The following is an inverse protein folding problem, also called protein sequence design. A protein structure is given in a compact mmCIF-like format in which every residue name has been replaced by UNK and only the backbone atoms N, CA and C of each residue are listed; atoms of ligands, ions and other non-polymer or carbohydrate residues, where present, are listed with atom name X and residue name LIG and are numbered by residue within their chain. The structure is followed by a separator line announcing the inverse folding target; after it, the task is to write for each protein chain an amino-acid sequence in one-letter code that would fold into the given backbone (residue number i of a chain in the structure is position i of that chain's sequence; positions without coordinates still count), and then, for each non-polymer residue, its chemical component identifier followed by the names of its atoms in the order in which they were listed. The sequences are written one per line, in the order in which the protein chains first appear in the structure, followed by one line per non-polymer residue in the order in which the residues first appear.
data_IF_157874217088
#
_entry.id   IF_157874217088
#
_cell.length_a   1.000
_cell.length_b   1.000
_cell.length_c   1.000
_cell.angle_alpha   90.00
_cell.angle_beta   90.00
_cell.angle_gamma   90.00
#
_symmetry.space_group_name_H-M   'P 1'
#
loop_
_entity.id
_entity.type
_entity.pdbx_description
1 polymer ?
#
# COMPACT_ATOMS: atom_id res chain seq x y z
N UNK A 1 18.81 5.81 -7.70
CA UNK A 1 18.20 7.07 -7.30
C UNK A 1 17.00 7.18 -7.67
N UNK A 2 15.83 7.33 -6.39
CA UNK A 2 14.54 8.10 -6.58
C UNK A 2 14.06 8.38 -5.22
N UNK A 3 14.26 9.20 -4.80
CA UNK A 3 14.22 9.60 -3.72
C UNK A 3 12.64 9.57 -2.71
N UNK A 4 12.24 8.93 -1.67
CA UNK A 4 10.75 9.33 -1.50
C UNK A 4 9.96 10.64 -1.24
N UNK A 5 9.19 10.90 -2.14
CA UNK A 5 8.44 11.76 -1.91
C UNK A 5 7.01 11.54 -0.93
N UNK A 6 6.48 11.59 0.48
CA UNK A 6 5.40 11.13 1.11
C UNK A 6 5.45 12.93 0.81
N UNK A 7 4.60 12.98 -0.22
CA UNK A 7 3.77 14.71 -0.63
C UNK A 7 2.58 14.21 0.18
N UNK A 8 2.64 15.39 2.07
CA UNK A 8 1.72 15.90 2.13
C UNK A 8 1.50 17.00 2.18
N UNK A 9 0.68 17.65 1.96
CA UNK A 9 0.45 19.33 1.10
C UNK A 9 -1.26 19.25 1.68
N UNK A 10 -1.64 20.37 2.51
CA UNK A 10 -3.04 20.66 3.03
C UNK A 10 -2.93 21.66 2.25
N UNK A 11 -4.45 22.27 1.55
CA UNK A 11 -4.79 23.58 1.01
C UNK A 11 -6.01 23.77 1.50
N UNK A 12 -6.44 24.88 1.70
CA UNK A 12 -7.40 25.53 2.45
C UNK A 12 -7.93 26.43 1.26
N UNK A 13 -8.99 26.58 0.29
CA UNK A 13 -9.76 27.13 -0.63
C UNK A 13 -10.63 28.30 -0.06
N UNK A 14 -10.97 29.37 -0.08
CA UNK A 14 -12.07 30.40 0.25
C UNK A 14 -12.66 30.55 -0.96
N UNK A 15 -12.30 30.17 -2.08
CA UNK A 15 -13.16 30.57 -3.09
C UNK A 15 -13.04 29.62 -4.56
N UNK A 16 -13.69 28.49 -4.24
CA UNK A 16 -13.17 26.94 -5.04
C UNK A 16 -13.67 27.00 -6.15
N UNK A 17 -12.64 26.62 -6.98
CA UNK A 17 -12.95 26.01 -8.25
C UNK A 17 -11.98 24.93 -8.39
N UNK A 18 -12.83 23.87 -8.44
CA UNK A 18 -12.39 22.28 -8.92
C UNK A 18 -11.54 21.94 -9.47
N UNK A 19 -11.29 22.71 -10.35
CA UNK A 19 -10.18 22.42 -11.72
C UNK A 19 -8.56 23.18 -10.81
N UNK A 20 -9.10 24.09 -10.20
CA UNK A 20 -7.48 24.44 -9.43
C UNK A 20 -6.87 23.09 -8.00
N UNK A 21 -7.78 22.46 -7.74
CA UNK A 21 -7.56 21.25 -7.12
C UNK A 21 -7.11 20.48 -7.61
N UNK A 22 -7.96 19.42 -8.52
CA UNK A 22 -7.51 18.79 -9.67
C UNK A 22 -6.07 18.26 -10.11
N UNK A 23 -6.01 19.80 -10.87
CA UNK A 23 -4.57 20.29 -11.05
C UNK A 23 -3.39 20.14 -10.11
N UNK A 24 -3.87 20.74 -8.71
CA UNK A 24 -2.82 20.32 -7.64
C UNK A 24 -2.77 19.16 -7.46
N UNK A 25 -3.92 18.58 -7.42
CA UNK A 25 -3.52 16.46 -6.97
C UNK A 25 -2.58 15.73 -8.24
N UNK A 26 -2.61 16.42 -9.63
CA UNK A 26 -2.08 16.42 -10.29
C UNK A 26 -0.76 16.18 -10.37
N UNK A 27 -0.33 17.28 -10.43
CA UNK A 27 1.18 17.98 -9.91
C UNK A 27 2.05 17.26 -8.74
N UNK A 28 0.84 17.12 -7.33
CA UNK A 28 1.64 16.44 -6.17
C UNK A 28 1.99 14.99 -6.44
N UNK A 29 1.06 14.36 -7.22
CA UNK A 29 1.07 12.76 -6.97
C UNK A 29 1.95 12.53 -8.43
N UNK A 30 2.42 13.44 -9.38
CA UNK A 30 3.38 13.19 -10.73
C UNK A 30 2.05 12.69 -11.96
N UNK A 31 1.32 13.27 -12.45
CA UNK A 31 -0.06 12.62 -12.58
C UNK A 31 -0.97 11.55 -12.59
N UNK A 32 -1.04 11.11 -11.13
CA UNK A 32 -1.24 9.21 -10.54
C UNK A 32 -2.71 9.77 -10.68
N UNK A 33 -2.96 10.93 -9.50
CA UNK A 33 -4.45 11.50 -9.15
C UNK A 33 -4.92 12.47 -10.05
N UNK A 34 -5.73 12.16 -10.79
CA UNK A 34 -6.05 14.00 -11.61
C UNK A 34 -7.47 14.19 -11.06
N UNK A 35 -8.66 13.40 -10.85
CA UNK A 35 -9.99 13.67 -10.81
C UNK A 35 -10.42 13.51 -9.06
N UNK A 36 -9.44 14.32 -8.10
CA UNK A 36 -9.66 14.96 -7.15
C UNK A 36 -11.15 15.03 -6.68
N UNK A 37 -11.67 15.89 -7.14
CA UNK A 37 -13.03 16.25 -6.73
C UNK A 37 -14.02 16.18 -8.51
N UNK A 38 -14.51 15.20 -8.52
CA UNK A 38 -15.35 14.96 -9.46
C UNK A 38 -16.03 16.66 -9.53
N UNK A 39 -17.14 16.24 -10.84
CA UNK A 39 -17.93 17.25 -11.40
C UNK A 39 -18.89 17.44 -10.17
N UNK A 40 -19.34 18.46 -9.47
CA UNK A 40 -20.65 18.65 -8.63
C UNK A 40 -20.06 18.16 -6.90
N UNK A 41 -19.20 17.75 -6.96
CA UNK A 41 -18.37 17.52 -5.45
C UNK A 41 -18.34 19.02 -4.52
N UNK A 42 -18.07 20.03 -5.48
CA UNK A 42 -18.86 21.22 -4.61
C UNK A 42 -19.57 22.28 -5.20
N UNK A 43 -20.25 22.90 -4.47
CA UNK A 43 -21.16 23.63 -5.27
C UNK A 43 -20.99 25.02 -4.86
N UNK A 44 -21.93 26.59 -4.37
CA UNK A 44 -22.06 27.51 -3.68
C UNK A 44 -22.40 28.11 -2.79
N UNK A 45 -22.39 26.72 -1.74
CA UNK A 45 -22.64 26.37 -0.47
C UNK A 45 -21.07 26.13 0.49
N UNK A 46 -20.09 25.03 -0.45
CA UNK A 46 -19.32 24.86 0.08
C UNK A 46 -18.18 26.40 0.27
N UNK A 47 -17.60 26.06 1.85
CA UNK A 47 -17.06 27.38 2.11
C UNK A 47 -15.54 27.18 1.85
N UNK A 48 -15.00 26.26 2.07
CA UNK A 48 -13.73 25.06 2.59
C UNK A 48 -13.56 23.85 2.13
N UNK A 49 -12.58 23.75 1.98
CA UNK A 49 -12.11 22.15 1.64
C UNK A 49 -10.69 22.04 2.37
N UNK A 50 -10.25 20.95 2.65
CA UNK A 50 -9.04 20.35 2.70
C UNK A 50 -9.08 19.19 1.74
N UNK A 51 -7.89 19.23 1.12
CA UNK A 51 -7.44 18.43 0.09
C UNK A 51 -6.02 17.36 1.29
N UNK A 52 -5.88 16.63 0.66
CA UNK A 52 -4.89 15.52 1.18
C UNK A 52 -4.67 14.83 -0.47
N UNK A 53 -3.24 14.76 -0.81
CA UNK A 53 -3.08 13.45 -1.73
C UNK A 53 -1.90 12.66 -1.25
N UNK A 54 -1.69 11.85 -0.96
CA UNK A 54 -0.30 10.87 -0.89
C UNK A 54 -0.13 9.95 -1.68
N UNK A 55 1.26 10.18 -2.50
CA UNK A 55 1.48 8.94 -3.56
C UNK A 55 2.90 8.54 -2.76
N UNK A 56 3.07 7.59 -3.28
CA UNK A 56 4.03 6.54 -3.08
C UNK A 56 4.18 5.47 -3.45
N UNK A 57 5.93 5.54 -4.07
CA UNK A 57 6.44 4.81 -5.36
C UNK A 57 8.47 4.30 -4.52
N UNK A 58 8.06 2.95 -4.02
CA UNK A 58 9.41 2.58 -3.33
C UNK A 58 10.35 1.85 -3.99
N UNK A 59 11.35 1.44 -4.20
CA UNK A 59 12.16 0.51 -4.76
C UNK A 59 12.33 -0.65 -3.59
N UNK A 60 12.09 -1.52 -3.82
CA UNK A 60 12.19 -2.77 -2.89
C UNK A 60 14.13 -2.93 -2.50
N UNK A 61 14.29 -2.95 -1.52
CA UNK A 61 15.46 -3.39 -1.34
C UNK A 61 16.46 -4.40 -1.89
N UNK A 62 15.39 -5.71 -1.70
CA UNK A 62 15.71 -6.88 -2.48
C UNK A 62 14.66 -7.06 -3.68
N UNK A 63 15.46 -6.62 -5.14
CA UNK A 63 14.38 -6.72 -6.04
C UNK A 63 14.03 -8.00 -6.71
N UNK A 64 12.88 -8.19 -7.04
CA UNK A 64 12.42 -9.24 -7.42
C UNK A 64 12.94 -9.39 -9.08
N UNK A 65 13.01 -10.47 -9.49
CA UNK A 65 13.94 -10.74 -11.28
C UNK A 65 12.61 -11.00 -11.74
N UNK A 66 12.58 -9.57 -12.85
CA UNK A 66 11.16 -9.72 -13.66
C UNK A 66 11.35 -10.91 -14.60
N UNK A 67 12.31 -11.96 -14.79
CA UNK A 67 12.25 -12.71 -15.70
C UNK A 67 11.84 -13.97 -15.21
N UNK A 68 11.10 -14.03 -13.64
CA UNK A 68 11.01 -14.84 -12.52
C UNK A 68 9.53 -14.17 -12.37
N UNK A 69 8.82 -13.81 -13.21
CA UNK A 69 7.52 -13.27 -12.88
C UNK A 69 6.68 -13.65 -13.67
N UNK A 70 5.67 -14.79 -13.49
CA UNK A 70 4.86 -15.69 -14.64
C UNK A 70 3.52 -15.26 -14.05
N UNK A 71 2.44 -15.89 -14.67
CA UNK A 71 1.18 -15.39 -14.71
C UNK A 71 0.80 -16.97 -13.81
N UNK A 72 0.50 -16.56 -12.34
CA UNK A 72 -0.33 -17.65 -11.59
C UNK A 72 -2.18 -17.38 -11.35
N UNK A 73 -2.88 -18.51 -10.89
CA UNK A 73 -4.41 -17.79 -10.72
C UNK A 73 -4.27 -16.99 -9.41
N UNK A 74 -4.98 -16.16 -9.14
CA UNK A 74 -5.57 -15.41 -8.23
C UNK A 74 -6.97 -15.74 -7.76
N UNK A 75 -7.29 -16.47 -6.53
CA UNK A 75 -8.29 -16.72 -6.61
C UNK A 75 -9.12 -15.19 -5.70
N UNK A 76 -10.61 -15.09 -6.28
CA UNK A 76 -11.87 -14.48 -5.56
C UNK A 76 -12.36 -14.33 -4.70
N UNK A 77 -13.21 -13.77 -4.23
CA UNK A 77 -14.23 -14.54 -3.11
C UNK A 77 -15.17 -15.09 -3.00
N UNK A 78 -15.70 -14.53 -4.91
CA UNK A 78 -16.72 -15.13 -5.10
C UNK A 78 -16.34 -17.01 -5.94
N UNK A 79 -15.12 -17.34 -5.46
CA UNK A 79 -14.90 -18.87 -5.96
C UNK A 79 -13.87 -18.54 -7.24
N UNK A 80 -14.44 -17.76 -7.96
CA UNK A 80 -13.44 -17.51 -9.44
C UNK A 80 -12.20 -17.17 -9.32
N UNK A 81 -11.24 -17.40 -10.69
CA UNK A 81 -10.06 -17.03 -10.34
C UNK A 81 -9.37 -16.42 -11.83
N UNK A 82 -8.21 -15.20 -11.50
CA UNK A 82 -8.34 -14.94 -12.43
C UNK A 82 -6.76 -14.93 -12.84
N UNK A 83 -6.11 -14.96 -13.67
CA UNK A 83 -4.21 -14.85 -13.76
C UNK A 83 -3.64 -13.91 -14.05
N UNK A 84 -2.98 -13.46 -12.98
CA UNK A 84 -2.24 -12.08 -12.76
C UNK A 84 -0.39 -12.40 -12.73
N UNK A 85 0.55 -11.68 -12.90
CA UNK A 85 1.73 -11.82 -12.88
C UNK A 85 1.82 -11.74 -11.20
N UNK A 86 2.45 -12.64 -10.84
CA UNK A 86 3.18 -12.72 -9.76
C UNK A 86 4.92 -12.90 -9.80
N UNK A 87 5.05 -11.83 -8.62
CA UNK A 87 6.74 -11.83 -8.47
C UNK A 87 7.26 -13.37 -7.71
N UNK A 88 7.92 -13.26 -8.06
CA UNK A 88 8.93 -14.46 -7.80
C UNK A 88 10.55 -14.42 -6.91
N UNK A 89 10.64 -14.85 -5.72
CA UNK A 89 11.94 -15.24 -4.80
C UNK A 89 12.05 -15.92 -4.15
N UNK A 90 13.08 -16.69 -4.14
CA UNK A 90 13.59 -17.88 -3.80
C UNK A 90 14.68 -17.71 -2.38
N UNK A 91 15.08 -16.39 -2.50
CA UNK A 91 15.60 -15.44 -0.97
C UNK A 91 14.47 -15.03 -0.20
N UNK A 92 15.62 -15.84 1.14
CA UNK A 92 15.36 -15.31 2.64
C UNK A 92 14.51 -14.40 2.70
N UNK A 93 13.63 -14.12 3.45
CA UNK A 93 12.36 -13.39 3.42
C UNK A 93 12.19 -12.77 5.36
N UNK A 94 11.49 -11.93 5.08
CA UNK A 94 11.04 -11.36 6.45
C UNK A 94 9.09 -12.25 6.38
N UNK A 95 9.59 -13.23 7.45
CA UNK A 95 7.95 -14.03 7.15
C UNK A 95 7.48 -14.33 8.58
N UNK A 96 6.39 -14.40 9.06
CA UNK A 96 6.36 -14.87 10.68
C UNK A 96 4.50 -15.58 10.43
N UNK A 97 4.51 -16.50 10.67
CA UNK A 97 3.43 -17.52 10.86
C UNK A 97 2.44 -16.91 12.05
N UNK A 98 1.27 -16.73 12.15
CA UNK A 98 0.40 -16.53 13.45
C UNK A 98 -0.62 -17.51 13.08
N UNK A 99 -1.60 -18.21 14.09
CA UNK A 99 -2.76 -18.76 14.14
C UNK A 99 -3.45 -17.83 13.41
N UNK A 100 -4.08 -18.71 12.21
CA UNK A 100 -5.27 -18.23 11.19
C UNK A 100 -4.66 -17.09 10.21
N UNK A 101 -3.42 -16.85 9.82
CA UNK A 101 -2.88 -15.62 9.26
C UNK A 101 -0.85 -15.81 8.96
N UNK A 102 -0.70 -15.13 7.67
CA UNK A 102 0.94 -15.18 7.15
C UNK A 102 0.95 -13.55 7.75
N UNK A 103 2.54 -13.39 8.22
CA UNK A 103 2.91 -11.82 7.61
C UNK A 103 4.17 -11.67 6.75
N UNK A 104 3.77 -11.46 5.73
CA UNK A 104 4.90 -11.14 4.76
C UNK A 104 5.51 -9.62 5.28
N UNK A 105 6.88 -8.88 5.31
CA UNK A 105 7.67 -7.66 5.23
C UNK A 105 8.88 -7.60 4.19
N UNK A 106 8.46 -6.92 3.59
CA UNK A 106 9.49 -6.43 2.29
C UNK A 106 9.81 -4.64 1.97
N UNK A 107 11.45 -4.92 2.79
CA UNK A 107 11.71 -3.42 2.67
C UNK A 107 12.01 -3.04 1.67
N UNK A 108 11.43 -1.79 1.35
CA UNK A 108 12.21 -0.45 0.45
C UNK A 108 13.75 -0.08 0.52
N UNK A 109 14.33 0.33 -0.13
CA UNK A 109 15.81 0.52 -0.70
C UNK A 109 15.91 1.83 0.13
N UNK A 110 16.49 1.95 1.01
CA UNK A 110 16.55 3.24 1.82
C UNK A 110 17.35 4.40 0.83
N UNK A 111 16.58 5.59 0.91
CA UNK A 111 17.15 6.44 0.04
C UNK A 111 17.96 7.45 1.18
N UNK A 112 18.45 8.94 0.48
CA UNK A 112 19.40 9.90 1.39
C UNK A 112 18.37 10.20 3.00
N UNK A 113 17.42 9.75 2.74
CA UNK A 113 16.58 9.96 3.91
C UNK A 113 17.08 9.10 5.17
N UNK A 114 17.21 9.25 5.84
CA UNK A 114 17.21 8.43 7.55
C UNK A 114 16.07 7.17 7.40
N UNK A 115 15.00 7.58 7.27
CA UNK A 115 13.83 6.78 7.39
C UNK A 115 13.68 5.62 6.71
N UNK A 116 12.94 4.53 7.44
CA UNK A 116 13.04 3.31 6.60
C UNK A 116 11.70 2.39 6.54
N UNK A 117 11.29 2.59 5.06
CA UNK A 117 10.04 2.18 5.10
C UNK A 117 10.27 0.39 4.78
N UNK A 118 8.71 -0.01 5.40
CA UNK A 118 8.79 -1.68 4.65
C UNK A 118 7.43 -1.71 4.39
N UNK A 119 6.85 -2.76 3.33
CA UNK A 119 5.47 -3.32 3.35
C UNK A 119 5.19 -4.13 4.00
N UNK A 120 4.55 -4.50 4.60
CA UNK A 120 3.56 -5.75 5.48
C UNK A 120 2.75 -5.91 4.70
N UNK A 121 2.26 -7.31 3.92
CA UNK A 121 1.03 -8.14 3.69
C UNK A 121 1.20 -9.02 4.60
N UNK A 122 -0.33 -8.88 4.73
CA UNK A 122 -1.06 -9.53 6.04
C UNK A 122 -1.76 -10.73 4.88
N UNK A 123 -1.78 -11.95 5.03
CA UNK A 123 -2.31 -12.87 4.33
C UNK A 123 -3.04 -14.15 4.83
N UNK A 124 -4.33 -14.01 5.11
CA UNK A 124 -5.54 -14.74 5.89
C UNK A 124 -5.00 -16.28 5.63
N UNK A 125 -5.23 -17.21 6.74
CA UNK A 125 -4.95 -18.73 6.11
C UNK A 125 -6.60 -19.37 4.90
N UNK A 126 -7.64 -18.45 5.87
CA UNK A 126 -9.03 -18.85 4.88
C UNK A 126 -9.31 -17.63 3.76
N UNK A 127 -9.57 -18.51 2.71
CA UNK A 127 -9.55 -17.45 1.64
C UNK A 127 -10.93 -16.53 1.56
N UNK A 128 -11.72 -16.49 2.38
CA UNK A 128 -12.96 -15.40 2.77
C UNK A 128 -12.45 -14.64 4.28
N UNK A 129 -10.91 -14.54 4.79
CA UNK A 129 -10.71 -14.64 6.35
C UNK A 129 -10.01 -13.11 6.43
N UNK A 130 -10.03 -12.15 5.32
CA UNK A 130 -10.13 -10.73 5.15
C UNK A 130 -10.23 -9.87 6.16
N UNK A 131 -11.76 -10.15 6.09
CA UNK A 131 -12.76 -9.08 6.88
C UNK A 131 -12.29 -9.49 8.60
N UNK A 132 -12.28 -10.43 8.70
CA UNK A 132 -12.45 -11.30 10.27
C UNK A 132 -10.74 -10.77 10.64
N UNK A 133 -9.81 -10.65 10.03
CA UNK A 133 -8.53 -10.35 10.13
C UNK A 133 -8.21 -8.80 10.08
N UNK A 134 -9.22 -8.02 9.57
CA UNK A 134 -8.83 -6.85 9.40
C UNK A 134 -9.37 -6.04 10.96
N UNK A 135 -10.90 -6.98 11.16
CA UNK A 135 -11.34 -6.84 12.27
C UNK A 135 -10.32 -7.22 13.90
N UNK A 136 -9.86 -8.16 13.79
CA UNK A 136 -8.38 -8.94 14.52
C UNK A 136 -7.17 -7.49 14.66
N UNK A 137 -6.85 -7.36 13.46
CA UNK A 137 -6.04 -5.96 13.42
C UNK A 137 -6.31 -4.93 14.12
N UNK A 138 -7.82 -4.54 14.26
CA UNK A 138 -8.05 -2.97 13.92
C UNK A 138 -8.36 -3.08 16.25
N UNK A 139 -8.77 -4.15 15.98
CA UNK A 139 -9.04 -4.65 17.70
C UNK A 139 -7.74 -4.63 18.89
N UNK A 140 -6.36 -5.16 18.08
CA UNK A 140 -5.46 -5.53 18.83
C UNK A 140 -4.39 -4.62 18.29
N UNK A 141 -4.49 -3.38 18.52
CA UNK A 141 -3.29 -2.51 18.79
C UNK A 141 -2.31 -2.75 18.76
N UNK A 142 -1.61 -3.70 20.09
CA UNK A 142 -0.14 -4.26 20.01
C UNK A 142 0.63 -5.34 18.58
N UNK A 143 -1.32 -5.88 17.83
CA UNK A 143 -0.30 -6.47 17.22
C UNK A 143 1.03 -5.54 15.95
N UNK A 144 0.78 -4.85 15.84
CA UNK A 144 1.62 -3.64 15.17
C UNK A 144 2.08 -3.29 16.21
N UNK A 145 2.56 -2.82 16.86
CA UNK A 145 3.37 -2.28 18.00
C UNK A 145 4.59 -3.20 18.55
N UNK A 146 4.56 -4.59 18.89
CA UNK A 146 4.98 -5.44 19.92
C UNK A 146 5.59 -6.56 19.02
N UNK A 147 4.76 -7.06 18.37
CA UNK A 147 4.75 -8.65 17.99
C UNK A 147 4.91 -8.63 16.29
N UNK A 148 5.59 -7.71 15.94
CA UNK A 148 6.42 -7.87 14.57
C UNK A 148 7.76 -7.91 14.51
N UNK A 149 8.53 -8.60 15.42
CA UNK A 149 9.94 -9.39 15.28
C UNK A 149 9.89 -10.32 13.72
N UNK A 150 9.40 -10.09 12.94
CA UNK A 150 9.51 -10.76 11.56
C UNK A 150 10.75 -11.12 11.64
N UNK A 151 11.59 -12.77 11.94
CA UNK A 151 12.38 -13.14 11.19
C UNK A 151 12.68 -12.96 9.74
N UNK A 152 14.14 -13.23 9.17
CA UNK A 152 14.28 -14.02 8.08
C UNK A 152 14.74 -15.21 7.53
N UNK A 153 13.52 -15.75 7.31
CA UNK A 153 13.17 -17.50 6.94
C UNK A 153 13.17 -18.31 5.21
N UNK A 154 13.42 -19.26 5.15
CA UNK A 154 13.83 -19.91 3.87
C UNK A 154 11.97 -19.45 3.33
N UNK A 155 11.85 -19.48 2.02
CA UNK A 155 10.90 -19.20 0.97
C UNK A 155 10.75 -20.26 0.78
N UNK A 156 9.27 -21.22 1.38
CA UNK A 156 8.68 -22.64 0.93
C UNK A 156 8.74 -23.72 2.55
N UNK A 157 9.08 -23.30 3.61
CA UNK A 157 9.63 -23.85 4.98
C UNK A 157 8.49 -23.23 5.95
N UNK A 158 7.13 -22.66 5.53
CA UNK A 158 6.58 -22.48 5.85
C UNK A 158 4.94 -22.07 5.36
#
# INVERSE_FOLDING_TARGET
MYIFFIGQVTITYSNIHTQRVNLWAEKETNGLINEFLYRGSVNKLTRLIFANALYFKGAWKNKFHASRTQNYNFYLLNGSSVKVPFMTSEKRQFIRVFDGFKVLRLPYEQGEDKRQFSMYIFLPKAKDGLQSLVEKVASESELLHHKLQIPKVEVGEF
#
